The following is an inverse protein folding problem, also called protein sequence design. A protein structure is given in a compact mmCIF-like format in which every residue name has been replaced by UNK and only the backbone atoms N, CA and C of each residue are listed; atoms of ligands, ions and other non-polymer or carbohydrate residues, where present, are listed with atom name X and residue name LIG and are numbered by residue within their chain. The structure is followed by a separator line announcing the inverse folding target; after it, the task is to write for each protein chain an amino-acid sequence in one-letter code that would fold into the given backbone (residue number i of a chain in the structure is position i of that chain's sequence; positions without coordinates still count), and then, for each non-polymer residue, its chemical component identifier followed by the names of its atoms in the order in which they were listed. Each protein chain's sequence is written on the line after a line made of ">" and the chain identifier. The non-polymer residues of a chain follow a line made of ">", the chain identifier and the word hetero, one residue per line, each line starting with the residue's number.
data_IF_115094208768
#
_entry.id   IF_115094208768
#
_cell.length_a   1.000
_cell.length_b   1.000
_cell.length_c   1.000
_cell.angle_alpha   90.00
_cell.angle_beta   90.00
_cell.angle_gamma   90.00
#
_symmetry.space_group_name_H-M   'P 1'
#
loop_
_entity.id
_entity.type
_entity.pdbx_description
1 polymer ?
#
# COMPACT_ATOMS: atom_id res chain seq x y z
N UNK A 1 -13.66 6.47 -11.43
CA UNK A 1 -13.34 5.12 -11.50
C UNK A 1 -12.81 4.28 -11.03
N UNK A 2 -13.04 2.94 -10.28
CA UNK A 2 -12.12 2.09 -9.10
C UNK A 2 -10.98 1.43 -9.91
N UNK A 3 -9.79 1.55 -10.01
CA UNK A 3 -9.15 0.58 -9.96
C UNK A 3 -8.40 -0.33 -9.11
N UNK A 4 -7.52 -1.60 -9.11
CA UNK A 4 -7.42 -2.15 -8.31
C UNK A 4 -5.33 -2.39 -8.55
N UNK A 5 -4.78 -2.33 -7.00
CA UNK A 5 -3.32 -2.18 -7.10
C UNK A 5 -2.91 -3.24 -5.92
N UNK A 6 -2.58 -4.25 -6.89
CA UNK A 6 -1.24 -4.96 -6.12
C UNK A 6 -0.67 -4.67 -4.94
N UNK A 7 0.17 -5.07 -4.04
CA UNK A 7 0.59 -5.42 -2.58
C UNK A 7 2.07 -5.45 -2.87
N UNK A 8 3.14 -4.52 -2.76
CA UNK A 8 4.00 -5.16 -2.70
C UNK A 8 4.49 -5.95 -1.47
N UNK A 9 5.65 -7.15 -1.61
CA UNK A 9 5.54 -8.02 -0.77
C UNK A 9 6.63 -6.71 0.42
N UNK A 10 6.45 -7.29 1.48
CA UNK A 10 7.36 -6.73 2.84
C UNK A 10 6.54 -5.50 3.39
N UNK A 11 5.45 -5.04 2.87
CA UNK A 11 4.75 -4.13 3.91
C UNK A 11 3.88 -5.09 4.88
N UNK A 12 3.87 -4.21 6.10
CA UNK A 12 3.42 -4.78 7.74
C UNK A 12 1.91 -4.36 7.63
N UNK A 13 1.21 -5.25 8.12
CA UNK A 13 -0.31 -4.89 8.89
C UNK A 13 -0.44 -3.71 9.18
N UNK A 14 0.63 -3.10 10.08
CA UNK A 14 0.50 -1.58 10.54
C UNK A 14 0.60 -0.80 9.26
N UNK A 15 1.46 -0.54 8.64
CA UNK A 15 1.68 0.30 7.55
C UNK A 15 0.57 0.02 6.50
N UNK A 16 -0.29 -1.31 6.42
CA UNK A 16 -1.21 -1.48 5.92
C UNK A 16 -2.99 -0.70 6.88
N UNK A 17 -2.47 -0.95 7.79
CA UNK A 17 -3.62 -0.20 8.53
C UNK A 17 -3.60 1.44 8.14
N UNK A 18 -2.59 1.80 8.36
CA UNK A 18 -1.95 3.09 8.37
C UNK A 18 -2.37 3.84 7.04
N UNK A 19 -2.33 3.07 5.61
CA UNK A 19 -3.29 3.49 4.50
C UNK A 19 -4.37 3.48 4.33
N UNK A 20 -4.86 2.47 4.70
CA UNK A 20 -6.54 2.75 5.10
C UNK A 20 -7.21 3.46 5.65
N UNK A 21 -6.39 4.07 6.59
CA UNK A 21 -6.99 5.41 7.86
C UNK A 21 -6.75 6.62 6.76
N UNK A 22 -5.48 6.77 5.80
CA UNK A 22 -5.01 7.57 5.60
C UNK A 22 -5.66 8.35 4.39
N UNK A 23 -6.11 7.51 3.27
CA UNK A 23 -6.13 7.44 1.91
C UNK A 23 -7.70 6.94 1.85
N UNK A 24 -8.80 6.97 0.77
CA UNK A 24 -9.91 6.84 0.64
C UNK A 24 -9.99 5.44 -0.40
N UNK A 25 -9.22 4.56 0.16
CA UNK A 25 -8.90 2.96 -0.32
C UNK A 25 -9.42 1.74 0.71
N UNK A 26 -9.53 0.98 -0.22
CA UNK A 26 -9.86 -0.33 0.73
C UNK A 26 -9.53 -1.47 0.17
N UNK A 27 -9.24 -2.52 1.24
CA UNK A 27 -8.53 -3.67 0.98
C UNK A 27 -9.20 -4.97 0.65
N UNK A 28 -9.39 -5.17 -0.27
CA UNK A 28 -10.18 -6.53 -0.71
C UNK A 28 -9.09 -7.83 -1.00
N UNK A 29 -9.28 -8.96 -0.61
CA UNK A 29 -9.00 -10.06 -0.59
C UNK A 29 -9.50 -10.44 -2.04
N UNK A 30 -8.24 -11.41 -2.78
CA UNK A 30 -8.76 -11.85 -4.08
C UNK A 30 -7.94 -13.39 -4.40
N UNK A 31 -8.58 -13.82 -5.19
CA UNK A 31 -7.85 -15.58 -5.23
C UNK A 31 -6.25 -15.22 -5.57
N UNK A 32 -6.11 -14.12 -5.72
CA UNK A 32 -4.40 -13.80 -6.44
C UNK A 32 -3.87 -13.40 -4.91
N UNK A 33 -4.01 -13.29 -4.03
CA UNK A 33 -4.23 -12.09 -2.63
C UNK A 33 -4.55 -10.66 -2.45
N UNK A 34 -4.53 -9.91 -1.55
CA UNK A 34 -4.89 -8.84 -1.22
C UNK A 34 -4.40 -7.59 -2.05
N UNK A 35 -5.63 -6.80 -2.50
CA UNK A 35 -5.46 -5.67 -3.35
C UNK A 35 -5.93 -4.20 -2.27
N UNK A 36 -5.56 -3.43 -2.86
CA UNK A 36 -5.41 -2.18 -2.63
C UNK A 36 -7.20 -1.59 -3.57
N UNK A 37 -7.98 -1.15 -3.22
CA UNK A 37 -9.53 -0.77 -4.64
C UNK A 37 -9.67 1.07 -4.00
N UNK A 38 -9.52 1.78 -5.31
CA UNK A 38 -9.97 2.91 -4.98
C UNK A 38 -9.69 3.90 -6.10
N UNK A 39 -9.69 5.27 -5.91
CA UNK A 39 -9.85 6.01 -7.19
C UNK A 39 -7.93 5.95 -7.56
N UNK A 40 -8.04 6.55 -8.88
CA UNK A 40 -6.35 6.30 -8.98
C UNK A 40 -5.54 7.45 -8.52
N UNK A 41 -6.26 8.05 -8.30
CA UNK A 41 -5.20 9.47 -7.38
C UNK A 41 -5.01 9.47 -5.85
N UNK A 42 -5.92 8.96 -5.37
CA UNK A 42 -5.73 7.98 -3.95
C UNK A 42 -4.85 6.86 -4.14
N UNK A 43 -4.66 5.53 -4.84
CA UNK A 43 -3.89 5.01 -5.07
C UNK A 43 -2.70 5.30 -5.28
N UNK A 44 -2.34 6.11 -5.94
CA UNK A 44 -1.34 7.00 -6.45
C UNK A 44 -0.91 7.43 -5.01
N UNK A 45 -1.41 8.35 -4.66
CA UNK A 45 -1.09 8.63 -3.01
C UNK A 45 -0.39 7.55 -2.00
N UNK A 46 -1.69 6.15 -2.21
CA UNK A 46 -0.86 5.52 -1.61
C UNK A 46 0.00 4.51 -1.47
N UNK A 47 0.76 4.50 -3.06
CA UNK A 47 1.80 3.89 -3.22
C UNK A 47 2.77 4.59 -3.16
N UNK A 48 2.76 6.00 -2.91
CA UNK A 48 3.82 6.90 -2.66
C UNK A 48 4.21 6.63 -1.26
N UNK A 49 3.44 6.53 -0.32
CA UNK A 49 3.49 5.97 1.06
C UNK A 49 4.23 4.72 1.32
N UNK A 50 3.80 3.95 0.38
CA UNK A 50 4.41 2.62 0.64
C UNK A 50 5.73 2.58 0.10
N UNK A 51 5.77 3.14 -0.90
CA UNK A 51 7.55 3.16 -1.72
C UNK A 51 8.53 4.23 -0.79
N UNK A 52 8.00 4.88 0.11
CA UNK A 52 8.75 5.62 1.21
C UNK A 52 9.17 4.66 2.80
N UNK A 53 8.04 4.34 2.89
CA UNK A 53 8.31 3.54 3.57
C UNK A 53 9.51 1.86 3.31
N UNK A 54 8.74 1.46 2.37
CA UNK A 54 10.10 0.54 1.82
C UNK A 54 11.39 0.93 2.11
N UNK A 55 11.51 2.14 1.44
CA UNK A 55 13.17 2.67 1.04
C UNK A 55 13.85 2.49 2.41
N UNK A 56 12.93 3.44 3.27
CA UNK A 56 13.33 3.78 5.06
C UNK A 56 13.68 2.51 5.30
N UNK A 57 13.40 1.32 5.52
CA UNK A 57 13.57 -0.40 5.99
C UNK A 57 14.57 -0.18 4.95
N UNK A 58 15.10 -0.33 3.75
CA UNK A 58 15.67 -0.70 3.21
C UNK A 58 17.02 -0.01 3.45
N UNK A 59 16.61 1.28 3.88
CA UNK A 59 18.48 2.13 4.09
C UNK A 59 18.91 1.34 5.83
N UNK A 60 17.76 1.00 6.52
CA UNK A 60 17.79 0.60 8.09
C UNK A 60 19.04 -0.47 8.10
N UNK A 61 18.24 -1.50 6.88
CA UNK A 61 18.88 -2.52 6.91
C UNK A 61 20.46 -2.31 6.41
N UNK A 62 20.24 -1.50 4.93
CA UNK A 62 21.83 -1.60 4.78
C UNK A 62 22.87 -0.71 5.31
N UNK A 63 22.59 -0.64 6.64
CA UNK A 63 23.23 0.65 7.78
C UNK A 63 25.12 -0.32 7.24
#
# INVERSE_FOLDING_TARGET
>A
MLYDMRLPPGITHTTMAEIISSYEVELIQTDDGPVLRGELEELEKARDHILRFLNERIRELEG
#
